data_IF_007280263193
#
_entry.id   IF_007280263193
#
_cell.length_a   1.000
_cell.length_b   1.000
_cell.length_c   1.000
_cell.angle_alpha   90.00
_cell.angle_beta   90.00
_cell.angle_gamma   90.00
#
_symmetry.space_group_name_H-M   'P 1'
#
loop_
_entity.id
_entity.type
_entity.pdbx_description
1 polymer ?
#
# COMPACT_ATOMS: atom_id res chain seq x y z
N UNK A 1 15.03 8.27 22.97
CA UNK A 1 15.44 8.09 22.04
C UNK A 1 15.53 7.09 21.36
N UNK A 2 14.70 6.85 20.50
CA UNK A 2 14.45 5.67 19.61
C UNK A 2 15.82 5.63 18.59
N UNK A 3 16.71 4.26 18.71
CA UNK A 3 17.51 3.71 17.80
C UNK A 3 16.82 4.14 16.15
N UNK A 4 17.74 4.49 15.66
CA UNK A 4 16.87 4.10 13.74
C UNK A 4 17.05 2.74 13.57
N UNK A 5 15.74 2.18 12.86
CA UNK A 5 16.00 0.73 12.60
C UNK A 5 17.11 0.48 11.60
N UNK A 6 17.61 -0.64 11.69
CA UNK A 6 18.88 -0.77 10.70
C UNK A 6 18.11 -0.57 9.24
N UNK A 7 18.85 0.61 8.73
CA UNK A 7 18.34 0.76 7.01
C UNK A 7 18.47 -0.48 5.99
N UNK A 8 17.72 -1.19 5.65
CA UNK A 8 18.09 -2.10 5.07
C UNK A 8 19.20 -1.93 3.52
N UNK A 9 20.34 -2.37 3.63
CA UNK A 9 20.92 -2.56 2.40
C UNK A 9 19.82 -3.11 1.31
N UNK A 10 19.61 -2.29 -0.24
CA UNK A 10 19.18 -2.63 -0.93
C UNK A 10 20.04 -3.03 -1.58
N UNK A 11 20.42 -4.48 -2.62
CA UNK A 11 21.01 -4.58 -3.60
C UNK A 11 20.52 -3.78 -4.87
N UNK A 12 21.21 -3.30 -5.31
CA UNK A 12 21.04 -2.43 -6.42
C UNK A 12 21.69 -2.64 -8.11
N UNK A 13 20.45 -2.20 -8.89
CA UNK A 13 20.12 -2.63 -10.10
C UNK A 13 21.23 -2.85 -11.60
N UNK A 14 22.63 -2.52 -11.56
CA UNK A 14 23.43 -2.99 -12.05
C UNK A 14 23.36 -4.72 -11.81
N UNK A 15 22.98 -5.39 -11.13
CA UNK A 15 23.16 -6.98 -11.10
C UNK A 15 21.48 -7.30 -11.10
N UNK A 16 20.55 -6.46 -11.33
CA UNK A 16 19.41 -7.35 -11.94
C UNK A 16 19.25 -7.64 -13.06
N UNK A 17 19.73 -7.55 -14.11
CA UNK A 17 19.78 -7.42 -15.80
C UNK A 17 20.13 -9.21 -15.87
N UNK A 18 20.37 -9.89 -14.62
CA UNK A 18 20.59 -11.62 -14.20
C UNK A 18 20.75 -11.82 -12.95
N UNK A 19 19.58 -11.28 -12.19
CA UNK A 19 19.33 -12.04 -11.02
C UNK A 19 18.04 -13.02 -11.78
N UNK A 20 18.64 -14.39 -11.52
CA UNK A 20 17.41 -15.38 -11.92
C UNK A 20 16.29 -15.33 -10.63
N UNK A 21 14.88 -15.25 -10.90
CA UNK A 21 14.02 -15.32 -9.68
C UNK A 21 13.94 -16.28 -8.91
N UNK A 22 14.84 -17.37 -9.37
CA UNK A 22 14.82 -18.43 -7.97
C UNK A 22 16.03 -18.08 -7.37
N UNK A 23 17.18 -17.01 -7.37
CA UNK A 23 17.66 -16.59 -6.75
C UNK A 23 17.35 -15.50 -5.86
N UNK A 24 15.94 -14.93 -5.46
CA UNK A 24 15.68 -13.89 -5.13
C UNK A 24 14.61 -15.07 -3.71
N UNK A 25 14.26 -16.18 -4.65
CA UNK A 25 13.13 -16.72 -3.62
C UNK A 25 13.79 -17.65 -2.23
N UNK A 26 15.11 -17.90 -2.96
CA UNK A 26 16.24 -19.34 -2.27
C UNK A 26 16.84 -17.39 -0.71
N UNK A 27 16.88 -16.44 -1.43
CA UNK A 27 17.21 -15.37 0.22
C UNK A 27 16.71 -15.38 1.11
N UNK A 28 15.29 -15.30 0.82
CA UNK A 28 14.52 -15.41 2.81
C UNK A 28 14.93 -16.09 3.80
N UNK A 29 15.35 -16.92 3.72
CA UNK A 29 15.86 -17.66 4.72
C UNK A 29 17.06 -18.16 4.96
N UNK A 30 17.87 -18.67 4.06
CA UNK A 30 19.36 -18.48 4.08
C UNK A 30 20.06 -17.74 4.17
N UNK A 31 19.60 -16.47 3.69
CA UNK A 31 20.56 -15.49 3.22
C UNK A 31 20.65 -14.62 4.90
N UNK A 32 19.55 -14.31 5.44
CA UNK A 32 19.70 -13.81 6.71
C UNK A 32 20.15 -14.39 8.35
N UNK A 33 20.58 -15.86 7.57
CA UNK A 33 21.75 -16.84 8.52
C UNK A 33 23.33 -16.20 8.13
N UNK A 34 23.55 -16.10 6.98
CA UNK A 34 25.03 -15.56 6.65
C UNK A 34 24.96 -14.13 6.74
N UNK A 35 24.35 -13.42 6.48
CA UNK A 35 23.99 -11.95 6.32
C UNK A 35 25.49 -11.39 5.85
N UNK A 36 26.37 -10.56 5.93
CA UNK A 36 27.50 -9.22 4.98
C UNK A 36 27.85 -10.37 4.05
N UNK A 37 28.30 -11.86 5.06
CA UNK A 37 29.34 -12.83 4.70
C UNK A 37 28.74 -12.98 2.56
N UNK A 38 27.45 -12.43 2.39
CA UNK A 38 26.94 -13.04 1.03
C UNK A 38 27.58 -11.80 0.45
N UNK A 39 28.04 -10.56 0.96
CA UNK A 39 27.70 -9.10 -0.33
C UNK A 39 29.60 -9.04 -0.69
N UNK A 40 29.65 -9.46 -2.05
CA UNK A 40 31.19 -9.18 -2.62
C UNK A 40 32.25 -8.15 -1.77
N UNK A 41 32.85 -8.48 -1.49
CA UNK A 41 34.11 -7.44 -1.84
C UNK A 41 34.13 -5.88 -2.67
N UNK A 42 33.83 -5.05 -2.27
CA UNK A 42 33.37 -4.11 -3.31
C UNK A 42 32.07 -3.53 -4.18
N UNK A 43 31.34 -4.73 -3.42
CA UNK A 43 29.86 -4.48 -4.04
C UNK A 43 29.65 -2.53 -4.22
N UNK A 44 28.71 -1.96 -4.66
CA UNK A 44 28.29 -0.63 -4.54
C UNK A 44 27.15 -0.61 -3.52
N UNK A 45 27.04 0.44 -2.58
CA UNK A 45 26.06 0.46 -1.32
C UNK A 45 25.63 1.72 -1.81
N UNK A 46 23.81 1.50 -2.21
CA UNK A 46 23.13 2.46 -2.28
C UNK A 46 22.00 2.83 -0.71
N UNK A 47 22.54 4.01 -0.19
CA UNK A 47 21.75 4.32 0.96
C UNK A 47 20.04 4.83 0.88
N UNK A 48 19.43 4.14 1.44
CA UNK A 48 18.24 4.41 1.25
C UNK A 48 17.73 5.02 2.70
N UNK A 49 17.61 6.70 2.60
CA UNK A 49 17.21 7.21 3.59
C UNK A 49 16.20 8.00 3.48
N UNK A 50 15.23 8.73 3.89
CA UNK A 50 13.92 9.31 3.93
C UNK A 50 14.17 10.25 3.03
N UNK A 51 15.21 11.02 2.56
CA UNK A 51 15.15 11.67 1.39
C UNK A 51 15.07 11.28 0.41
N UNK A 52 16.14 9.89 0.01
CA UNK A 52 15.31 9.04 -1.18
C UNK A 52 14.26 8.34 -1.68
N UNK A 53 14.07 7.83 -0.26
CA UNK A 53 11.83 7.51 -0.22
C UNK A 53 11.36 8.65 -0.55
N UNK A 54 11.78 10.30 0.09
CA UNK A 54 10.76 11.19 -0.80
C UNK A 54 11.32 11.31 -2.12
N UNK A 55 12.23 11.37 -2.55
CA UNK A 55 12.66 11.44 -3.63
C UNK A 55 11.81 10.69 -5.08
N UNK A 56 12.03 9.36 -4.45
CA UNK A 56 11.02 8.59 -5.56
C UNK A 56 10.03 8.65 -5.72
N UNK A 57 9.26 8.78 -4.03
CA UNK A 57 7.81 9.11 -3.88
C UNK A 57 7.34 10.58 -4.84
N UNK A 58 8.25 11.80 -4.92
CA UNK A 58 7.73 12.46 -5.67
C UNK A 58 8.34 12.50 -7.47
N UNK A 59 8.80 11.38 -7.81
CA UNK A 59 9.26 11.03 -8.97
C UNK A 59 8.11 10.18 -9.77
N UNK A 60 6.55 9.95 -8.91
CA UNK A 60 6.16 9.16 -9.56
C UNK A 60 5.05 9.95 -10.58
N UNK A 61 4.44 9.64 -11.58
CA UNK A 61 3.65 10.05 -12.44
C UNK A 61 2.37 10.30 -11.81
N UNK A 62 1.94 11.28 -12.04
CA UNK A 62 0.48 11.45 -11.90
C UNK A 62 -0.34 11.28 -13.57
N UNK A 63 -1.03 10.36 -13.95
CA UNK A 63 -1.40 10.13 -15.42
C UNK A 63 -2.64 10.58 -15.45
N UNK A 64 -3.43 11.29 -14.24
CA UNK A 64 -5.00 11.95 -14.51
C UNK A 64 -4.97 12.57 -15.71
N UNK A 65 -5.98 12.68 -16.23
CA UNK A 65 -6.79 13.81 -17.19
C UNK A 65 -6.61 14.75 -16.67
N UNK A 66 -7.27 15.03 -15.59
CA UNK A 66 -7.34 16.56 -14.39
C UNK A 66 -6.08 15.90 -13.41
N UNK A 67 -5.56 16.92 -12.80
CA UNK A 67 -4.57 16.99 -12.16
C UNK A 67 -5.40 17.39 -10.69
N UNK A 68 -6.74 17.97 -10.70
CA UNK A 68 -7.26 18.53 -9.92
C UNK A 68 -8.71 17.91 -9.39
N UNK A 69 -8.66 16.44 -10.44
CA UNK A 69 -9.54 15.84 -10.14
C UNK A 69 -9.93 15.37 -8.82
N UNK A 70 -10.66 15.54 -8.22
CA UNK A 70 -11.24 14.87 -6.95
C UNK A 70 -11.28 13.44 -7.03
N UNK A 71 -10.82 12.45 -6.26
CA UNK A 71 -10.77 10.80 -5.90
C UNK A 71 -12.19 10.63 -5.82
N UNK A 72 -12.17 9.56 -6.89
CA UNK A 72 -13.72 8.88 -7.10
C UNK A 72 -13.61 7.58 -6.55
N UNK A 73 -12.51 6.57 -5.74
CA UNK A 73 -12.41 5.33 -5.87
C UNK A 73 -11.11 5.64 -5.01
N UNK A 74 -11.13 4.63 -3.79
CA UNK A 74 -10.17 4.11 -2.95
C UNK A 74 -9.74 2.52 -2.90
N UNK A 75 -8.16 2.27 -3.29
CA UNK A 75 -8.16 0.99 -3.28
C UNK A 75 -6.80 0.94 -1.95
N UNK A 76 -7.02 -0.01 -0.69
CA UNK A 76 -6.12 -0.19 0.32
C UNK A 76 -5.48 -2.28 -0.24
N UNK A 77 -4.99 -2.74 0.02
CA UNK A 77 -4.57 -3.90 0.05
C UNK A 77 -3.84 -4.64 -1.14
N UNK A 78 -2.88 -3.44 -1.91
CA UNK A 78 -2.16 -4.31 -2.86
C UNK A 78 -0.93 -4.27 -2.41
N UNK A 79 0.25 -5.27 -2.15
CA UNK A 79 -0.61 -6.85 -2.07
C UNK A 79 -1.88 -7.02 -0.82
N UNK A 80 -2.70 -7.90 -0.55
CA UNK A 80 -3.22 -8.20 0.06
C UNK A 80 -3.11 -8.04 1.50
N UNK A 81 -3.87 -6.93 1.91
CA UNK A 81 -4.15 -6.79 3.51
C UNK A 81 -3.80 -8.48 4.38
N UNK A 82 -2.83 -8.92 5.78
CA UNK A 82 -2.78 -9.04 6.82
C UNK A 82 -4.46 -9.16 7.38
N UNK A 83 -4.49 -10.08 8.61
CA UNK A 83 -5.50 -10.03 9.30
C UNK A 83 -5.22 -8.55 10.47
N UNK A 84 -4.25 -8.61 10.61
CA UNK A 84 -3.24 -7.96 11.46
C UNK A 84 -3.76 -6.28 11.36
N UNK A 85 -3.24 -6.03 9.81
CA UNK A 85 -3.62 -4.53 8.91
C UNK A 85 -5.43 -4.44 8.77
N UNK A 86 -6.05 -5.42 8.61
CA UNK A 86 -7.43 -5.29 8.32
C UNK A 86 -7.80 -4.87 9.77
N UNK A 87 -7.24 -5.25 11.04
CA UNK A 87 -7.70 -4.85 12.08
C UNK A 87 -7.10 -2.90 12.56
N UNK A 88 -5.85 -3.58 12.78
CA UNK A 88 -5.03 -1.86 13.14
C UNK A 88 -5.72 -0.68 11.99
N UNK A 89 -5.70 -0.98 10.60
CA UNK A 89 -6.38 -0.08 9.92
C UNK A 89 -8.28 0.48 9.87
N UNK A 90 -8.72 -0.59 10.45
CA UNK A 90 -10.21 -0.28 10.98
C UNK A 90 -10.02 0.87 11.93
N UNK A 91 -9.37 0.55 13.02
CA UNK A 91 -8.90 1.82 14.11
C UNK A 91 -8.49 2.30 13.52
N UNK A 92 -7.97 2.61 12.89
CA UNK A 92 -7.68 4.47 12.41
C UNK A 92 -8.54 4.75 11.97
N UNK A 93 -9.52 4.00 10.50
CA UNK A 93 -10.05 4.88 9.98
C UNK A 93 -11.14 5.50 11.28
N UNK A 94 -11.87 4.62 11.97
CA UNK A 94 -12.50 4.72 12.95
C UNK A 94 -12.46 5.88 13.77
N UNK A 95 -10.75 6.28 14.19
CA UNK A 95 -10.62 7.07 15.58
C UNK A 95 -10.36 8.77 14.38
N UNK A 96 -10.02 8.38 12.99
CA UNK A 96 -9.96 9.46 12.04
C UNK A 96 -11.31 9.77 11.84
N UNK A 97 -12.50 9.01 11.56
CA UNK A 97 -13.98 9.67 11.27
C UNK A 97 -14.81 10.07 12.04
N UNK A 98 -14.03 9.87 13.40
CA UNK A 98 -14.28 10.72 14.63
C UNK A 98 -13.76 11.71 14.81
N UNK A 99 -12.41 12.05 14.81
CA UNK A 99 -11.99 13.19 14.61
C UNK A 99 -12.20 14.20 13.47
N UNK A 100 -13.04 13.76 12.83
CA UNK A 100 -13.64 14.69 11.45
C UNK A 100 -14.64 14.59 11.86
N UNK A 101 -16.12 14.14 13.09
CA UNK A 101 -17.11 14.22 13.27
C UNK A 101 -17.90 13.76 12.30
N UNK A 102 -17.15 12.61 11.46
CA UNK A 102 -18.25 11.92 10.71
C UNK A 102 -18.56 10.06 10.79
N UNK A 103 -19.72 9.97 10.62
CA UNK A 103 -19.46 8.46 10.40
C UNK A 103 -19.05 7.57 9.11
N UNK A 104 -19.14 8.14 8.19
CA UNK A 104 -18.87 6.78 6.83
C UNK A 104 -17.76 7.85 6.40
N UNK A 105 -16.61 6.99 5.56
CA UNK A 105 -16.26 7.61 4.37
C UNK A 105 -16.73 8.02 3.36
N UNK A 106 -15.98 8.93 3.01
CA UNK A 106 -16.63 10.10 1.78
C UNK A 106 -16.18 9.99 0.53
N UNK A 107 -15.05 9.04 0.21
CA UNK A 107 -14.93 8.52 -0.89
C UNK A 107 -14.87 6.69 -1.19
N UNK A 108 -15.67 6.45 -2.21
CA UNK A 108 -15.92 4.66 -2.22
C UNK A 108 -14.64 4.08 -1.79
N UNK A 109 -14.61 3.37 -0.94
CA UNK A 109 -13.22 2.38 -0.05
C UNK A 109 -13.32 1.19 -0.22
N UNK A 110 -12.23 0.59 -1.18
CA UNK A 110 -12.28 -1.15 -0.86
C UNK A 110 -10.69 -1.35 -0.22
N UNK A 111 -10.66 -2.28 0.59
CA UNK A 111 -9.79 -3.02 1.36
C UNK A 111 -9.99 -4.40 0.78
N UNK A 112 -8.57 -4.63 0.13
CA UNK A 112 -8.64 -6.19 -0.16
C UNK A 112 -7.49 -7.50 0.31
N UNK A 113 -8.13 -8.72 0.82
CA UNK A 113 -7.28 -9.49 1.27
C UNK A 113 -7.72 -10.44 0.97
N UNK A 114 -6.75 -11.49 0.96
CA UNK A 114 -6.43 -13.44 0.43
C UNK A 114 -8.53 -13.38 1.51
N UNK A 115 -9.34 -15.10 0.78
CA UNK A 115 -10.31 -15.02 1.26
C UNK A 115 -10.05 -15.68 2.73
N UNK A 116 -9.28 -16.15 3.28
CA UNK A 116 -8.92 -16.99 4.13
C UNK A 116 -9.13 -15.74 5.46
N UNK A 117 -7.79 -14.60 4.75
CA UNK A 117 -8.15 -13.86 5.86
C UNK A 117 -9.38 -12.56 5.98
N UNK A 118 -9.81 -12.83 5.13
CA UNK A 118 -11.27 -12.34 5.51
C UNK A 118 -12.58 -13.01 6.10
N UNK A 119 -12.02 -14.62 5.74
CA UNK A 119 -12.96 -15.39 7.32
C UNK A 119 -12.49 -15.29 8.34
N UNK A 120 -11.45 -15.20 8.58
CA UNK A 120 -10.92 -15.17 9.53
C UNK A 120 -11.22 -13.43 10.36
N UNK A 121 -10.78 -12.17 9.69
CA UNK A 121 -11.76 -11.18 9.96
C UNK A 121 -12.99 -11.04 10.19
N UNK A 122 -14.15 -11.66 9.26
CA UNK A 122 -15.13 -11.79 9.53
C UNK A 122 -15.64 -12.48 11.04
N UNK A 123 -15.10 -13.01 11.95
CA UNK A 123 -15.09 -13.80 13.17
C UNK A 123 -14.62 -12.73 14.39
N UNK A 124 -14.40 -11.76 14.03
CA UNK A 124 -13.83 -10.46 14.90
C UNK A 124 -14.71 -9.62 15.32
N UNK A 125 -14.85 -8.74 16.11
CA UNK A 125 -15.44 -7.21 16.52
C UNK A 125 -15.38 -6.36 15.57
N UNK A 126 -13.80 -6.79 14.64
CA UNK A 126 -13.69 -5.61 13.67
C UNK A 126 -14.69 -5.67 12.27
N UNK A 127 -14.78 -6.85 11.74
CA UNK A 127 -15.76 -6.86 10.71
C UNK A 127 -17.03 -5.52 10.53
N UNK A 128 -18.35 -5.94 11.57
CA UNK A 128 -18.99 -5.44 11.78
C UNK A 128 -18.78 -3.14 11.94
N UNK A 129 -17.56 -3.14 12.54
CA UNK A 129 -17.24 -2.10 12.95
C UNK A 129 -16.72 -1.40 11.48
N UNK A 130 -15.68 -2.25 10.70
CA UNK A 130 -15.18 -1.55 9.45
C UNK A 130 -16.18 -1.14 8.24
N UNK A 131 -17.52 -2.11 8.41
CA UNK A 131 -18.68 -2.19 7.42
C UNK A 131 -19.40 -1.09 7.96
N UNK A 132 -19.44 -0.66 9.43
CA UNK A 132 -20.27 0.57 9.58
C UNK A 132 -19.36 1.69 9.28
N UNK A 133 -18.52 1.89 9.05
CA UNK A 133 -17.62 2.85 8.11
C UNK A 133 -18.29 3.04 6.73
N UNK A 134 -18.51 2.38 6.16
CA UNK A 134 -18.42 2.19 4.76
C UNK A 134 -17.28 2.00 3.96
N UNK A 135 -16.41 1.16 4.54
CA UNK A 135 -15.57 0.30 3.49
C UNK A 135 -15.84 -0.93 2.82
N UNK A 136 -15.92 -1.75 1.92
CA UNK A 136 -15.86 -2.66 1.14
C UNK A 136 -14.86 -3.21 1.36
N UNK A 137 -15.00 -4.67 1.91
CA UNK A 137 -13.91 -6.05 1.96
C UNK A 137 -14.32 -6.34 0.51
N UNK A 138 -13.23 -7.09 0.19
CA UNK A 138 -13.02 -7.96 -1.40
C UNK A 138 -11.95 -8.63 -1.07
N UNK A 139 -11.84 -9.77 -1.96
CA UNK A 139 -10.78 -10.83 -2.00
C UNK A 139 -10.38 -10.36 -3.90
N UNK A 140 -10.99 -9.77 -4.41
CA UNK A 140 -10.48 -9.54 -6.04
C UNK A 140 -9.05 -8.61 -5.70
N UNK A 141 -8.20 -8.72 -6.37
CA UNK A 141 -7.47 -7.95 -7.05
C UNK A 141 -7.93 -6.46 -7.48
N UNK A 142 -7.29 -5.45 -6.96
CA UNK A 142 -7.39 -4.22 -7.69
C UNK A 142 -7.33 -3.83 -9.03
N UNK A 143 -6.42 -4.39 -9.57
CA UNK A 143 -5.70 -5.06 -11.05
C UNK A 143 -7.54 -4.90 -11.84
N UNK A 144 -7.84 -5.90 -11.27
CA UNK A 144 -8.88 -6.54 -12.45
C UNK A 144 -10.25 -5.61 -12.12
N UNK A 145 -10.19 -4.42 -11.11
CA UNK A 145 -11.24 -3.22 -10.94
C UNK A 145 -10.60 -2.61 -11.98
N UNK A 146 -9.76 -2.17 -12.03
CA UNK A 146 -8.88 -1.34 -12.93
C UNK A 146 -8.76 -1.18 -14.07
N UNK A 147 -8.77 -2.41 -14.22
CA UNK A 147 -8.46 -2.97 -16.19
C UNK A 147 -9.84 -2.67 -16.91
N UNK A 148 -10.77 -2.33 -16.28
CA UNK A 148 -12.37 -2.33 -16.89
C UNK A 148 -12.83 -0.99 -17.76
N UNK A 149 -13.04 -0.77 -17.94
CA UNK A 149 -14.10 0.56 -19.51
C UNK A 149 -14.25 1.50 -18.31
N UNK A 150 -14.77 1.09 -16.70
CA UNK A 150 -15.86 1.66 -16.02
C UNK A 150 -14.63 2.37 -15.41
N UNK A 151 -13.64 1.91 -14.68
CA UNK A 151 -12.70 2.12 -13.77
C UNK A 151 -11.28 2.85 -14.12
N UNK A 152 -11.24 2.39 -15.51
CA UNK A 152 -9.78 3.08 -15.79
C UNK A 152 -9.57 3.88 -16.39
N UNK A 153 -9.92 5.22 -16.11
CA UNK A 153 -10.37 6.23 -16.45
C UNK A 153 -10.44 7.30 -14.97
N UNK A 154 -10.74 6.33 -14.05
CA UNK A 154 -11.73 7.34 -13.14
C UNK A 154 -10.53 7.78 -12.28
N UNK A 155 -10.42 9.01 -11.54
CA UNK A 155 -9.43 9.48 -10.33
C UNK A 155 -9.44 8.41 -9.26
N UNK A 156 -8.63 7.47 -9.31
CA UNK A 156 -8.31 6.59 -8.28
C UNK A 156 -7.31 6.77 -6.93
N UNK A 157 -6.97 6.66 -6.06
CA UNK A 157 -5.93 6.80 -4.90
C UNK A 157 -5.76 5.52 -4.63
N UNK A 158 -4.55 5.24 -4.17
CA UNK A 158 -3.93 3.60 -3.77
C UNK A 158 -2.55 4.17 -2.65
N UNK A 159 -2.39 3.23 -1.78
CA UNK A 159 -1.05 3.36 -1.13
C UNK A 159 -0.09 1.94 -1.72
N UNK A 160 -0.71 1.40 -2.83
CA UNK A 160 0.27 0.56 -3.73
C UNK A 160 0.98 1.08 -4.44
N UNK A 161 2.01 0.90 -4.81
CA UNK A 161 3.51 1.23 -5.56
C UNK A 161 2.88 0.35 -7.10
N UNK A 162 2.81 -0.69 -6.92
CA UNK A 162 2.15 -1.84 -7.81
C UNK A 162 0.87 -1.33 -8.52
N UNK A 163 -0.31 -0.83 -7.96
CA UNK A 163 -1.51 -0.55 -8.51
C UNK A 163 -0.89 0.55 -9.69
N UNK A 164 -0.53 1.81 -8.59
CA UNK A 164 0.31 3.15 -9.33
C UNK A 164 0.50 2.53 -10.36
N UNK A 165 1.78 1.61 -10.53
CA UNK A 165 2.77 1.50 -11.61
C UNK A 165 1.75 0.85 -12.85
N UNK A 166 1.09 -0.07 -12.84
CA UNK A 166 0.26 -0.59 -13.71
C UNK A 166 -1.24 -0.28 -13.74
N UNK A 167 -1.71 0.93 -13.56
CA UNK A 167 -2.98 1.49 -13.61
C UNK A 167 -2.73 3.06 -13.35
N UNK A 168 -4.34 3.66 -13.72
CA UNK A 168 -3.77 4.83 -13.43
C UNK A 168 -4.67 5.98 -12.05
N UNK A 169 -4.14 4.97 -10.81
CA UNK A 169 -4.32 4.54 -10.04
C UNK A 169 -3.25 6.00 -9.17
N UNK A 170 -3.40 7.23 -8.47
CA UNK A 170 -1.89 7.67 -7.57
C UNK A 170 -1.71 7.51 -6.52
N UNK A 171 -0.11 7.27 -6.31
CA UNK A 171 -0.19 6.97 -4.77
C UNK A 171 -0.33 7.93 -3.71
N UNK A 172 -0.39 7.48 -2.70
CA UNK A 172 -0.72 8.81 -1.58
C UNK A 172 -0.30 7.62 -0.41
N UNK A 173 0.03 7.87 0.72
CA UNK A 173 0.75 6.72 2.24
C UNK A 173 -0.78 6.80 2.59
N UNK A 174 -0.79 6.09 3.54
CA UNK A 174 -1.98 5.47 4.29
C UNK A 174 -2.38 6.48 5.21
N UNK A 175 -1.46 6.99 5.84
CA UNK A 175 -2.14 8.06 6.92
C UNK A 175 -2.85 9.15 5.60
N UNK A 176 -2.41 10.06 4.67
CA UNK A 176 -2.76 10.44 3.36
C UNK A 176 -4.59 9.86 3.08
N UNK A 177 -4.06 8.46 2.50
CA UNK A 177 -5.39 8.26 2.44
C UNK A 177 -6.79 7.95 3.11
N UNK A 178 -6.23 7.90 4.78
CA UNK A 178 -6.98 7.79 5.93
C UNK A 178 -7.64 8.91 6.01
N UNK A 179 -6.53 10.08 5.60
CA UNK A 179 -7.03 11.47 6.05
C UNK A 179 -8.07 12.09 4.69
N UNK A 180 -7.50 11.37 3.30
CA UNK A 180 -8.43 12.05 2.58
C UNK A 180 -9.81 11.42 2.48
N UNK A 181 -10.24 9.73 2.83
CA UNK A 181 -11.31 9.49 3.09
C UNK A 181 -12.21 9.25 4.09
N UNK A 182 -11.50 10.21 5.21
CA UNK A 182 -12.67 10.60 6.55
C UNK A 182 -12.35 12.19 6.80
N UNK A 183 -11.77 13.10 6.07
CA UNK A 183 -12.12 14.56 6.53
C UNK A 183 -13.06 15.21 5.32
N UNK A 184 -13.88 14.63 4.93
CA UNK A 184 -15.08 14.77 3.50
C UNK A 184 -13.81 16.18 2.82
N UNK A 185 -14.89 15.56 1.47
CA UNK A 185 -14.79 16.89 0.61
C UNK A 185 -15.19 18.33 0.78
N UNK A 186 -14.12 19.01 1.80
CA UNK A 186 -14.75 20.51 1.21
C UNK A 186 -14.31 21.45 -0.02
#
# INVERSE_FOLDING_TARGET
>A
MKSPLPVGRAFVKQSMERIDTDTLHFSCRHTMQQGEALIRDGAPVYVIDDAELQRVRESYPCVWKNLNAKPKLCFMGCPHMTLHQLIDTTERVEASLRAHGQRKVCIPTVFTAAPGVIEAFEKTEYAPRLRNTGVVLSYICPLMYMNNPLSKAMPVITSSNKLRTYTTARYYTEDEIITMITKGAN
#
